data_IF_123346924369
#
_entry.id   IF_123346924369
#
_cell.length_a   1.000
_cell.length_b   1.000
_cell.length_c   1.000
_cell.angle_alpha   90.00
_cell.angle_beta   90.00
_cell.angle_gamma   90.00
#
_symmetry.space_group_name_H-M   'P 1'
#
loop_
_entity.id
_entity.type
_entity.pdbx_description
1 polymer ?
#
# COMPACT_ATOMS: atom_id res chain seq x y z
N UNK A 1 -5.58 -24.54 14.50
CA UNK A 1 -5.02 -24.53 13.57
C UNK A 1 -5.38 -23.04 12.78
N UNK A 2 -4.78 -22.35 12.12
CA UNK A 2 -4.61 -20.99 11.65
C UNK A 2 -5.95 -20.56 10.96
N UNK A 3 -5.99 -19.32 12.05
CA UNK A 3 -7.42 -18.72 10.95
C UNK A 3 -7.07 -17.37 10.53
N UNK A 4 -7.78 -16.77 9.79
CA UNK A 4 -7.68 -15.68 8.87
C UNK A 4 -9.15 -14.76 8.95
N UNK A 5 -9.19 -13.55 9.10
CA UNK A 5 -10.03 -12.45 9.16
C UNK A 5 -10.00 -11.89 7.90
N UNK A 6 -12.07 -12.64 7.35
CA UNK A 6 -11.90 -12.05 6.25
C UNK A 6 -12.99 -11.08 6.86
N UNK A 7 -12.83 -9.66 6.12
CA UNK A 7 -14.41 -8.61 6.67
C UNK A 7 -14.29 -8.67 7.61
N UNK A 8 -13.47 -8.58 8.32
CA UNK A 8 -14.64 -8.63 10.37
C UNK A 8 -14.89 -9.75 10.69
N UNK A 9 -14.79 -11.28 10.12
CA UNK A 9 -14.56 -11.90 10.40
C UNK A 9 -13.82 -13.49 10.77
N UNK A 10 -13.29 -14.01 11.44
CA UNK A 10 -12.53 -15.18 11.65
C UNK A 10 -12.96 -16.30 10.75
N UNK A 11 -12.33 -16.99 10.42
CA UNK A 11 -12.65 -18.02 9.63
C UNK A 11 -10.91 -19.07 9.55
N UNK A 12 -11.37 -20.10 9.84
CA UNK A 12 -10.61 -21.57 9.64
C UNK A 12 -9.87 -21.74 8.24
N UNK A 13 -8.65 -21.48 8.00
CA UNK A 13 -8.03 -21.88 6.69
C UNK A 13 -8.04 -22.64 6.14
N UNK A 14 -8.21 -23.97 7.31
CA UNK A 14 -9.01 -25.44 7.05
C UNK A 14 -10.17 -25.53 5.75
N UNK A 15 -10.89 -25.03 6.49
CA UNK A 15 -12.01 -25.07 6.39
C UNK A 15 -12.49 -24.19 5.00
N UNK A 16 -11.90 -23.95 4.29
CA UNK A 16 -11.86 -22.76 3.18
C UNK A 16 -11.95 -23.75 1.94
N UNK A 17 -12.58 -23.36 0.98
CA UNK A 17 -12.58 -24.31 -0.33
C UNK A 17 -11.22 -23.71 -1.33
N UNK A 18 -10.84 -24.55 -2.09
CA UNK A 18 -9.20 -23.98 -2.90
C UNK A 18 -9.75 -22.79 -3.66
N UNK A 19 -11.02 -22.79 -4.07
CA UNK A 19 -10.78 -21.26 -4.70
C UNK A 19 -10.67 -20.06 -4.00
N UNK A 20 -11.21 -20.46 -2.47
CA UNK A 20 -11.48 -19.19 -1.79
C UNK A 20 -9.73 -19.32 -1.18
N UNK A 21 -9.10 -20.05 -0.91
CA UNK A 21 -7.50 -20.31 -0.29
C UNK A 21 -7.12 -19.33 -1.38
N UNK A 22 -7.21 -19.76 -3.06
CA UNK A 22 -6.13 -19.19 -4.05
C UNK A 22 -6.82 -17.17 -4.22
N UNK A 23 -8.06 -17.07 -3.79
CA UNK A 23 -8.55 -15.50 -3.99
C UNK A 23 -7.71 -15.38 -2.56
N UNK A 24 -7.91 -15.46 -1.41
CA UNK A 24 -7.55 -15.37 -0.19
C UNK A 24 -5.68 -14.61 -0.21
N UNK A 25 -5.03 -15.84 -1.52
CA UNK A 25 -3.70 -15.32 -1.32
C UNK A 25 -3.70 -14.05 -2.07
N UNK A 26 -4.57 -14.60 -3.31
CA UNK A 26 -4.59 -13.49 -4.04
C UNK A 26 -4.28 -12.13 -3.38
N UNK A 27 -5.60 -11.64 -3.02
CA UNK A 27 -6.09 -10.72 -2.43
C UNK A 27 -4.73 -10.15 -0.96
N UNK A 28 -3.95 -11.00 -0.22
CA UNK A 28 -3.09 -11.15 0.76
C UNK A 28 -2.19 -10.30 -0.14
N UNK A 29 -1.52 -10.81 -1.40
CA UNK A 29 -0.48 -9.91 -2.38
C UNK A 29 -0.94 -8.66 -2.78
N UNK A 30 -2.24 -9.01 -3.41
CA UNK A 30 -2.83 -7.31 -3.73
C UNK A 30 -2.49 -6.41 -2.39
N UNK A 31 -2.94 -6.29 -1.11
CA UNK A 31 -3.05 -5.58 0.01
C UNK A 31 -1.99 -5.47 0.14
N UNK A 32 -0.93 -6.13 0.02
CA UNK A 32 0.52 -5.49 0.57
C UNK A 32 1.66 -5.03 -0.44
N UNK A 33 1.15 -4.79 -1.47
CA UNK A 33 1.35 -4.24 -2.97
C UNK A 33 0.83 -2.84 -2.64
N UNK A 34 -0.31 -2.99 -2.35
CA UNK A 34 -1.23 -1.14 -2.03
C UNK A 34 -0.49 -0.63 -0.78
N UNK A 35 0.54 -1.41 -0.05
CA UNK A 35 0.97 -1.02 1.24
C UNK A 35 1.88 -0.61 0.48
N UNK A 36 2.84 -0.93 -0.37
CA UNK A 36 4.16 -0.49 -0.53
C UNK A 36 3.97 0.43 -1.03
N UNK A 37 2.79 0.48 -2.63
CA UNK A 37 2.47 2.08 -3.27
C UNK A 37 2.37 3.38 -2.26
N UNK A 38 1.47 2.63 -1.33
CA UNK A 38 1.48 3.69 -0.67
C UNK A 38 2.85 4.17 0.18
N UNK A 39 3.59 3.73 0.59
CA UNK A 39 5.26 3.93 1.29
C UNK A 39 5.57 4.61 0.45
N UNK A 40 5.61 4.35 -0.93
CA UNK A 40 6.26 4.87 -1.92
C UNK A 40 6.16 6.32 -2.13
N UNK A 41 4.36 6.44 -2.24
CA UNK A 41 4.00 7.83 -2.99
C UNK A 41 3.91 8.54 -1.34
N UNK A 42 4.31 7.99 -0.47
CA UNK A 42 4.77 9.22 0.84
C UNK A 42 6.13 9.74 0.59
N UNK A 43 7.03 8.58 0.30
CA UNK A 43 8.12 9.07 0.32
C UNK A 43 8.10 10.15 -1.07
N UNK A 44 8.12 9.95 -1.55
CA UNK A 44 8.21 10.69 -3.29
C UNK A 44 7.13 12.17 -3.13
N UNK A 45 6.02 11.97 -2.58
CA UNK A 45 5.82 13.08 -2.08
C UNK A 45 6.23 13.79 -0.95
N UNK A 46 6.97 13.50 -0.03
CA UNK A 46 7.73 14.28 0.70
C UNK A 46 9.03 15.19 -0.23
N UNK A 47 9.48 14.28 -0.97
CA UNK A 47 10.36 14.11 -2.09
C UNK A 47 10.17 15.75 -2.49
N UNK A 48 8.96 15.76 -3.70
CA UNK A 48 8.64 16.68 -3.91
C UNK A 48 8.60 17.94 -2.85
N UNK A 49 8.13 17.64 -2.38
CA UNK A 49 7.76 18.89 -1.37
C UNK A 49 9.51 19.66 -1.28
N UNK A 50 10.22 18.73 -1.17
CA UNK A 50 11.61 18.97 -0.88
C UNK A 50 12.46 19.71 -1.48
N UNK A 51 11.68 19.65 -2.98
CA UNK A 51 12.51 19.69 -4.18
C UNK A 51 12.15 20.78 -4.93
N UNK A 52 10.57 21.18 -4.49
CA UNK A 52 9.98 22.39 -5.05
C UNK A 52 10.13 23.30 -4.14
N UNK A 53 10.75 23.06 -2.82
CA UNK A 53 11.63 24.65 -1.82
C UNK A 53 12.64 24.95 -2.82
N UNK A 54 13.18 23.70 -2.54
CA UNK A 54 14.68 24.05 -3.27
C UNK A 54 14.82 24.69 -4.70
N UNK A 55 13.86 24.60 -5.75
CA UNK A 55 13.63 25.60 -7.11
C UNK A 55 13.16 26.59 -6.59
N UNK A 56 12.29 26.74 -5.50
CA UNK A 56 11.74 28.22 -5.23
C UNK A 56 12.94 28.80 -5.36
N UNK A 57 14.07 28.51 -4.01
CA UNK A 57 15.27 29.41 -3.55
C UNK A 57 16.35 30.01 -4.48
N UNK A 58 15.93 28.55 -5.89
CA UNK A 58 16.84 28.59 -7.14
C UNK A 58 16.35 29.69 -7.96
N UNK A 59 15.15 30.05 -7.66
CA UNK A 59 14.25 30.28 -9.53
C UNK A 59 14.51 31.87 -8.76
N UNK A 60 14.66 32.80 -10.66
CA UNK A 60 15.00 34.33 -10.21
C UNK A 60 13.96 34.87 -9.98
N UNK A 61 13.87 35.81 -8.88
CA UNK A 61 13.09 36.97 -8.63
C UNK A 61 11.96 37.67 -9.65
N UNK A 62 10.64 36.75 -9.96
CA UNK A 62 9.82 37.15 -11.03
C UNK A 62 8.74 38.01 -10.32
N UNK A 63 8.76 39.62 -10.32
CA UNK A 63 8.05 40.22 -9.62
C UNK A 63 7.20 41.16 -11.09
#
# INVERSE_FOLDING_TARGET
MPQVQINGKDYDVDSLSDDAKQNLASLQFVQNELKRLEAKVAVFKTSEAAYGRALNELLPNSD
#
